data_IF_288425185456
#
_entry.id   IF_288425185456
#
_cell.length_a   1.000
_cell.length_b   1.000
_cell.length_c   1.000
_cell.angle_alpha   90.00
_cell.angle_beta   90.00
_cell.angle_gamma   90.00
#
_symmetry.space_group_name_H-M   'P 1'
#
loop_
_entity.id
_entity.type
_entity.pdbx_description
1 polymer ?
#
# COMPACT_ATOMS: atom_id res chain seq x y z
N UNK A 1 10.69 0.53 -18.05
CA UNK A 1 9.48 0.74 -17.11
C UNK A 1 9.45 -0.90 -16.69
N UNK A 2 8.92 -0.26 -15.30
CA UNK A 2 8.06 -1.50 -14.82
C UNK A 2 6.92 -1.75 -14.69
N UNK A 3 6.29 -2.76 -15.17
CA UNK A 3 4.91 -2.66 -14.83
C UNK A 3 4.19 -3.43 -14.45
N UNK A 4 4.88 -4.08 -12.98
CA UNK A 4 4.06 -4.96 -12.29
C UNK A 4 5.38 -5.15 -10.71
N UNK A 5 4.83 -5.84 -9.50
CA UNK A 5 5.07 -5.56 -8.89
C UNK A 5 4.95 -6.87 -7.72
N UNK A 6 6.23 -7.68 -7.02
CA UNK A 6 5.38 -8.62 -6.20
C UNK A 6 5.37 -8.30 -4.85
N UNK A 7 4.68 -8.38 -3.59
CA UNK A 7 4.01 -7.97 -2.72
C UNK A 7 4.79 -9.06 -2.07
N UNK A 8 5.37 -8.56 -0.65
CA UNK A 8 5.94 -9.68 0.56
C UNK A 8 4.76 -10.62 0.65
N UNK A 9 5.14 -11.80 1.28
CA UNK A 9 4.00 -13.02 1.58
C UNK A 9 3.35 -12.53 2.42
N UNK A 10 3.56 -11.66 3.48
CA UNK A 10 2.58 -11.16 4.90
C UNK A 10 1.82 -10.18 3.84
N UNK A 11 2.17 -9.35 3.64
CA UNK A 11 1.04 -8.97 2.73
C UNK A 11 0.14 -9.84 2.02
N UNK A 12 0.51 -10.77 1.15
CA UNK A 12 -0.48 -11.48 0.54
C UNK A 12 -1.90 -12.46 1.78
N UNK A 13 -1.00 -12.81 2.57
CA UNK A 13 -1.56 -13.14 4.00
C UNK A 13 -2.70 -12.20 4.36
N UNK A 14 -1.99 -11.38 4.85
CA UNK A 14 -3.09 -10.25 5.26
C UNK A 14 -4.06 -9.95 4.04
N UNK A 15 -4.22 -9.70 2.62
CA UNK A 15 -4.98 -9.56 1.82
C UNK A 15 -6.06 -10.77 1.94
N UNK A 16 -5.64 -11.65 1.78
CA UNK A 16 -5.93 -12.95 1.70
C UNK A 16 -7.37 -13.32 3.07
N UNK A 17 -6.70 -12.69 3.93
CA UNK A 17 -7.81 -12.89 5.49
C UNK A 17 -9.01 -11.95 5.11
N UNK A 18 -8.30 -10.98 5.06
CA UNK A 18 -9.19 -9.34 4.58
C UNK A 18 -10.60 -9.49 4.14
N UNK A 19 -10.05 -10.47 2.65
CA UNK A 19 -10.66 -10.07 1.57
C UNK A 19 -11.63 -11.33 1.93
N UNK A 20 -11.52 -12.38 2.62
CA UNK A 20 -12.01 -13.83 2.97
C UNK A 20 -13.54 -12.74 4.18
N UNK A 21 -12.97 -12.21 4.56
CA UNK A 21 -14.28 -10.89 5.43
C UNK A 21 -15.29 -10.25 4.76
N UNK A 22 -14.28 -9.38 3.58
CA UNK A 22 -14.95 -8.22 3.48
C UNK A 22 -15.43 -8.28 1.74
N UNK A 23 -14.89 -9.03 1.08
CA UNK A 23 -14.86 -9.36 -0.38
C UNK A 23 -14.45 -8.41 -0.98
N UNK A 24 -13.59 -7.34 -0.66
CA UNK A 24 -12.80 -6.21 -1.79
C UNK A 24 -11.35 -7.27 -2.04
N UNK A 25 -11.30 -6.75 -3.52
CA UNK A 25 -10.54 -7.06 -4.03
C UNK A 25 -8.91 -7.05 -4.33
N UNK A 26 -7.81 -7.34 -3.92
CA UNK A 26 -6.57 -7.44 -3.84
C UNK A 26 -5.92 -5.75 -4.75
N UNK A 27 -6.63 -5.56 -5.77
CA UNK A 27 -6.24 -4.27 -6.32
C UNK A 27 -6.93 -2.93 -5.17
N UNK A 28 -8.05 -3.22 -4.67
CA UNK A 28 -8.81 -1.93 -3.64
C UNK A 28 -7.95 -2.65 -2.58
N UNK A 29 -7.51 -3.13 -2.10
CA UNK A 29 -6.91 -3.65 -0.65
C UNK A 29 -5.08 -2.96 -1.21
N UNK A 30 -4.88 -2.93 -1.84
CA UNK A 30 -3.08 -2.58 -2.33
C UNK A 30 -4.10 -1.08 -2.59
N UNK A 31 -4.83 -0.38 -2.78
CA UNK A 31 -4.69 1.22 -2.82
C UNK A 31 -5.01 1.58 -1.34
N UNK A 32 -5.90 1.27 -0.63
CA UNK A 32 -5.79 1.29 0.99
C UNK A 32 -4.37 1.45 1.82
N UNK A 33 -3.96 0.19 1.20
CA UNK A 33 -2.38 0.64 1.76
C UNK A 33 -1.74 1.46 1.45
N UNK A 34 -1.43 1.61 0.49
CA UNK A 34 -0.61 2.39 -0.16
C UNK A 34 -0.81 3.82 0.48
N UNK A 35 -2.39 4.38 0.74
CA UNK A 35 -2.87 5.31 1.02
C UNK A 35 -2.70 5.61 2.61
N UNK A 36 -2.71 4.65 3.56
CA UNK A 36 -2.66 4.44 4.78
C UNK A 36 -1.24 4.98 4.98
N UNK A 37 -0.33 4.23 4.61
CA UNK A 37 1.16 4.23 4.51
C UNK A 37 1.23 6.02 4.56
N UNK A 38 0.93 6.58 3.38
CA UNK A 38 1.31 8.07 2.93
C UNK A 38 0.87 9.29 3.99
N UNK A 39 -0.67 8.47 4.07
CA UNK A 39 -1.40 9.36 5.47
C UNK A 39 -0.76 9.04 6.76
N UNK A 40 -0.24 7.93 7.09
CA UNK A 40 0.51 7.87 8.56
C UNK A 40 1.55 9.78 8.60
N UNK A 41 2.27 9.86 8.02
CA UNK A 41 3.52 10.53 7.57
C UNK A 41 4.99 9.99 8.16
N UNK A 42 4.68 8.99 8.38
CA UNK A 42 6.13 8.34 9.10
C UNK A 42 7.11 8.22 7.89
N UNK A 43 8.36 8.42 8.20
CA UNK A 43 9.02 8.18 7.08
C UNK A 43 8.98 6.69 7.06
N UNK A 44 9.51 6.50 5.73
CA UNK A 44 9.86 4.77 5.38
C UNK A 44 11.45 4.39 6.35
N UNK A 45 11.29 3.26 6.71
CA UNK A 45 12.84 2.99 7.66
C UNK A 45 13.11 1.82 6.59
N UNK A 46 14.55 1.99 6.65
CA UNK A 46 15.75 1.13 5.68
C UNK A 46 15.01 -0.55 6.11
N UNK A 47 13.95 -0.98 6.65
CA UNK A 47 13.71 -2.17 6.89
C UNK A 47 12.42 -2.30 6.10
N UNK A 48 11.85 -1.35 5.70
CA UNK A 48 10.71 -1.21 4.58
C UNK A 48 10.92 -1.15 3.40
N UNK A 49 11.85 -1.37 2.88
CA UNK A 49 12.57 -1.48 1.52
C UNK A 49 13.33 -2.78 1.30
N UNK A 50 13.17 -3.74 2.65
CA UNK A 50 14.04 -5.04 2.19
C UNK A 50 12.60 -6.05 2.77
N UNK A 51 11.73 -6.24 2.15
CA UNK A 51 10.43 -6.94 2.51
C UNK A 51 10.43 -8.21 1.43
N UNK A 52 10.29 -9.40 1.52
CA UNK A 52 10.42 -10.78 0.47
C UNK A 52 9.63 -10.49 -0.91
N UNK A 53 9.63 -10.70 -2.27
CA UNK A 53 8.97 -10.96 -2.99
C UNK A 53 7.89 -11.97 -3.36
N UNK A 54 7.60 -12.72 -2.75
CA UNK A 54 7.04 -14.39 -2.50
C UNK A 54 5.28 -13.91 -2.36
N UNK A 55 5.11 -12.71 -2.19
CA UNK A 55 3.69 -12.57 -2.34
C UNK A 55 2.91 -12.55 -3.56
N UNK A 56 2.08 -11.34 -3.54
CA UNK A 56 1.42 -11.54 -4.98
C UNK A 56 1.67 -10.37 -6.48
N UNK A 57 1.61 -10.79 -7.15
CA UNK A 57 1.90 -10.15 -8.06
C UNK A 57 0.67 -9.05 -8.29
N UNK A 58 1.41 -7.82 -8.85
CA UNK A 58 -0.27 -7.01 -9.15
C UNK A 58 0.89 -5.98 -10.31
N UNK A 59 -0.31 -5.70 -11.07
CA UNK A 59 -0.12 -4.94 -12.33
C UNK A 59 -0.35 -3.02 -11.99
N UNK A 60 0.76 -2.75 -12.96
CA UNK A 60 0.83 -1.25 -12.15
C UNK A 60 -0.23 -0.92 -12.86
N UNK A 61 -1.54 -1.24 -13.91
CA UNK A 61 -2.32 -0.46 -14.50
C UNK A 61 -3.75 -0.56 -14.05
N UNK A 62 -3.38 -1.49 -13.02
CA UNK A 62 -4.83 -2.23 -12.08
C UNK A 62 -4.22 -1.40 -10.72
N UNK A 63 -3.49 -0.78 -10.17
CA UNK A 63 -3.19 -0.16 -9.01
C UNK A 63 -3.36 1.36 -8.71
N UNK A 64 -2.85 1.77 -10.23
CA UNK A 64 -2.44 3.13 -10.49
C UNK A 64 -3.14 3.40 -11.54
N UNK A 65 -3.11 3.09 -12.89
CA UNK A 65 -3.99 3.36 -13.83
C UNK A 65 -3.59 4.80 -14.04
N UNK A 66 -4.30 5.18 -14.80
CA UNK A 66 -4.78 6.38 -15.25
C UNK A 66 -3.83 7.82 -14.52
N UNK A 67 -4.12 7.30 -13.17
CA UNK A 67 -3.72 7.83 -11.92
C UNK A 67 -2.42 7.93 -11.12
N UNK A 68 -1.57 6.88 -12.23
CA UNK A 68 -0.37 6.83 -12.20
C UNK A 68 0.54 8.60 -11.59
N UNK A 69 0.43 9.13 -12.68
CA UNK A 69 1.20 10.37 -12.44
C UNK A 69 0.87 11.02 -10.93
N UNK A 70 -0.01 11.02 -10.77
CA UNK A 70 -0.32 11.85 -9.04
C UNK A 70 -0.02 10.67 -7.96
N UNK A 71 -0.18 9.56 -8.23
CA UNK A 71 0.71 8.93 -7.28
C UNK A 71 1.93 8.93 -7.06
N UNK A 72 2.82 9.02 -8.39
CA UNK A 72 4.37 9.21 -8.40
C UNK A 72 4.16 10.66 -7.51
N UNK A 73 3.73 11.67 -7.84
CA UNK A 73 3.72 13.09 -7.52
C UNK A 73 3.70 12.99 -5.86
N UNK A 74 2.51 12.37 -4.95
CA UNK A 74 2.15 12.19 -3.73
C UNK A 74 3.37 11.38 -3.41
N UNK A 75 4.02 10.59 -3.86
CA UNK A 75 5.34 9.98 -3.04
C UNK A 75 6.47 10.53 -3.21
N UNK A 76 6.88 11.40 -4.59
CA UNK A 76 7.86 12.41 -3.91
C UNK A 76 7.51 13.13 -3.35
N UNK A 77 6.23 14.23 -3.39
CA UNK A 77 6.06 14.86 -2.02
C UNK A 77 6.30 14.36 -0.38
N UNK A 78 5.71 13.04 -0.29
CA UNK A 78 6.43 12.38 0.45
C UNK A 78 7.73 12.07 1.02
N UNK A 79 8.06 11.54 -0.03
CA UNK A 79 9.80 11.23 0.14
C UNK A 79 10.95 12.71 -0.02
N UNK A 80 9.99 13.60 -0.10
CA UNK A 80 10.78 15.10 -0.54
C UNK A 80 11.88 15.31 -1.22
N UNK A 81 11.90 14.17 -2.27
CA UNK A 81 12.54 14.68 -3.66
C UNK A 81 12.26 13.37 -4.78
N UNK A 82 12.72 14.08 -5.72
CA UNK A 82 12.32 13.52 -7.33
C UNK A 82 12.83 12.06 -7.27
N UNK A 83 12.17 11.15 -8.16
CA UNK A 83 12.50 9.78 -7.91
C UNK A 83 12.22 9.21 -9.39
N UNK A 84 13.12 8.50 -9.81
CA UNK A 84 13.35 8.04 -11.43
C UNK A 84 12.33 7.00 -10.81
N UNK A 85 11.03 6.71 -12.69
CA UNK A 85 10.23 5.53 -12.30
C UNK A 85 10.36 4.29 -11.85
N UNK A 86 11.55 3.86 -12.30
CA UNK A 86 11.72 2.32 -12.07
C UNK A 86 11.68 2.27 -10.59
N UNK A 87 12.70 3.32 -9.91
CA UNK A 87 12.53 3.28 -8.18
C UNK A 87 11.37 3.70 -7.83
N UNK A 88 10.72 4.64 -8.47
CA UNK A 88 9.27 5.04 -8.11
C UNK A 88 8.16 3.77 -7.86
N UNK A 89 8.04 2.81 -8.91
CA UNK A 89 7.24 2.06 -8.82
C UNK A 89 7.88 0.48 -7.96
N UNK A 90 9.65 0.34 -8.46
CA UNK A 90 9.48 -0.80 -7.75
C UNK A 90 9.87 -0.87 -6.89
N UNK A 91 10.49 0.13 -6.19
CA UNK A 91 11.33 0.66 -4.86
C UNK A 91 10.16 0.83 -3.57
N UNK A 92 9.65 2.11 -4.15
CA UNK A 92 9.11 2.97 -3.17
C UNK A 92 7.29 2.82 -3.52
N UNK A 93 6.93 2.26 -4.33
CA UNK A 93 5.33 1.56 -4.39
C UNK A 93 5.34 0.35 -3.56
N UNK A 94 6.03 -0.25 -3.94
CA UNK A 94 6.25 -1.60 -2.96
C UNK A 94 6.51 -1.69 -1.13
N UNK A 95 7.55 -0.48 -1.16
CA UNK A 95 7.43 -0.03 -0.01
C UNK A 95 6.38 0.50 1.17
N UNK A 96 5.73 1.20 0.59
CA UNK A 96 4.42 1.60 1.13
C UNK A 96 3.46 1.20 0.86
N UNK A 97 3.20 0.24 0.11
CA UNK A 97 2.34 -1.10 -0.34
C UNK A 97 2.30 -1.87 1.19
N UNK A 98 3.28 -2.56 1.03
CA UNK A 98 3.60 -3.64 1.98
C UNK A 98 3.55 -3.21 3.56
N UNK A 99 4.10 -2.04 4.08
CA UNK A 99 3.99 -1.36 5.21
C UNK A 99 2.73 -0.31 5.31
N UNK A 100 1.78 -0.09 4.23
CA UNK A 100 0.29 0.13 4.64
C UNK A 100 -0.58 -0.83 4.44
N UNK A 101 -0.06 -2.21 3.99
CA UNK A 101 -1.05 -3.66 3.95
C UNK A 101 -0.58 -4.06 5.59
N UNK A 102 0.59 -3.71 6.10
CA UNK A 102 0.37 -4.25 7.77
C UNK A 102 -0.32 -3.59 8.89
N UNK A 103 -0.51 -2.12 8.83
CA UNK A 103 -1.25 -0.90 9.17
C UNK A 103 -2.52 -1.44 8.75
N UNK A 104 -2.94 -1.42 7.48
CA UNK A 104 -4.29 -1.56 7.55
C UNK A 104 -5.00 -3.29 8.01
N UNK A 105 -4.26 -4.11 7.78
CA UNK A 105 -4.66 -5.62 8.66
C UNK A 105 -4.58 -4.96 10.17
N UNK A 106 -4.33 -4.45 10.68
CA UNK A 106 -4.07 -4.07 12.26
C UNK A 106 -5.32 -3.06 12.54
N UNK A 107 -6.08 -2.39 11.30
CA UNK A 107 -6.99 -1.89 11.72
C UNK A 107 -8.38 -2.48 11.37
N UNK A 108 -7.84 -3.74 10.47
CA UNK A 108 -9.02 -4.79 10.19
C UNK A 108 -9.38 -6.20 11.61
N UNK A 109 -8.04 -5.93 12.30
CA UNK A 109 -7.80 -7.12 13.62
C UNK A 109 -8.83 -6.54 14.81
N UNK A 110 -8.49 -5.40 15.30
CA UNK A 110 -9.24 -4.37 15.89
C UNK A 110 -10.17 -3.54 15.90
N UNK A 111 -11.08 -4.01 15.61
CA UNK A 111 -12.13 -3.09 15.01
C UNK A 111 -13.46 -4.27 14.57
N UNK A 112 -14.30 -4.10 14.82
CA UNK A 112 -15.56 -5.08 14.90
C UNK A 112 -16.19 -4.39 13.32
N UNK A 113 -16.06 -2.99 12.98
CA UNK A 113 -16.60 -2.15 11.99
C UNK A 113 -15.19 -1.82 10.91
N UNK A 114 -14.98 -2.57 10.20
CA UNK A 114 -13.66 -2.41 9.76
C UNK A 114 -14.07 -0.56 8.53
N UNK A 115 -15.01 -0.99 7.99
CA UNK A 115 -15.40 -0.04 7.11
C UNK A 115 -15.15 1.36 8.38
N UNK A 116 -16.12 1.79 8.98
CA UNK A 116 -16.02 2.45 10.14
C UNK A 116 -14.92 2.91 10.48
N UNK A 117 -14.09 2.30 11.09
CA UNK A 117 -13.04 2.51 11.33
C UNK A 117 -12.09 3.34 10.97
N UNK A 118 -11.78 2.82 9.59
CA UNK A 118 -11.41 3.80 8.78
C UNK A 118 -11.67 5.07 8.27
N UNK A 119 -13.30 5.21 8.22
CA UNK A 119 -13.50 6.21 8.49
C UNK A 119 -13.45 7.60 9.68
N UNK A 120 -13.43 6.64 10.49
CA UNK A 120 -13.07 7.81 11.29
C UNK A 120 -11.65 8.03 11.93
N UNK A 121 -10.64 7.78 11.13
CA UNK A 121 -9.20 8.22 10.68
C UNK A 121 -8.86 9.50 10.30
N UNK A 122 -10.08 9.84 9.65
CA UNK A 122 -9.96 10.99 8.97
C UNK A 122 -10.29 12.61 10.33
N UNK A 123 -10.58 12.46 11.41
CA UNK A 123 -11.00 12.81 12.26
C UNK A 123 -9.63 12.97 13.19
N UNK A 124 -8.76 12.60 12.47
CA UNK A 124 -7.82 12.36 14.10
C UNK A 124 -6.55 12.97 13.23
N UNK A 125 -6.62 13.41 11.97
CA UNK A 125 -5.48 14.04 11.42
C UNK A 125 -5.48 15.96 11.51
#
# INVERSE_FOLDING_TARGET
MVFKIRTSIRTMTYFEEIQASTNYAPFVLSKMSIAMSIKSKIPLSESDFHTDTHGLELNRQTITGEWDDLYKCLIEMFEKKHINDDDYFQKYMKAHLDRGARMLYGEFKYHNDFLLALLSQKNTI
#
